data_IF_972728706862
#
_entry.id   IF_972728706862
#
_cell.length_a   1.000
_cell.length_b   1.000
_cell.length_c   1.000
_cell.angle_alpha   90.00
_cell.angle_beta   90.00
_cell.angle_gamma   90.00
#
_symmetry.space_group_name_H-M   'P 1'
#
loop_
_entity.id
_entity.type
_entity.pdbx_description
1 polymer ?
#
# COMPACT_ATOMS: atom_id res chain seq x y z
N UNK A 1 -54.59 2.88 -28.27
CA UNK A 1 -52.91 3.11 -28.44
C UNK A 1 -52.22 3.04 -27.30
N UNK A 2 -52.02 1.34 -26.98
CA UNK A 2 -51.65 1.12 -25.91
C UNK A 2 -50.28 1.26 -25.59
N UNK A 3 -49.65 1.72 -24.53
CA UNK A 3 -48.47 2.77 -24.05
C UNK A 3 -48.23 0.62 -23.48
N UNK A 4 -46.92 0.58 -23.91
CA UNK A 4 -46.18 -0.81 -23.52
C UNK A 4 -45.54 -0.46 -22.24
N UNK A 5 -45.55 -0.95 -21.07
CA UNK A 5 -44.84 -0.62 -20.17
C UNK A 5 -43.32 -0.95 -19.98
N UNK A 6 -42.29 -0.47 -19.80
CA UNK A 6 -40.70 -0.45 -19.87
C UNK A 6 -40.66 -2.36 -19.26
N UNK A 7 -40.51 -3.12 -20.01
CA UNK A 7 -39.60 -4.59 -19.44
C UNK A 7 -39.02 -4.57 -18.47
N UNK A 8 -39.34 -4.83 -17.06
CA UNK A 8 -38.43 -4.84 -16.22
C UNK A 8 -37.10 -5.96 -16.33
N UNK A 9 -36.69 -5.16 -16.96
CA UNK A 9 -35.02 -6.17 -17.04
C UNK A 9 -34.49 -7.00 -15.78
N UNK A 10 -34.60 -8.10 -15.41
CA UNK A 10 -34.51 -8.65 -14.06
C UNK A 10 -32.69 -8.24 -13.80
N UNK A 11 -32.57 -7.71 -12.42
CA UNK A 11 -31.45 -7.38 -11.90
C UNK A 11 -30.14 -8.74 -12.69
N UNK A 12 -30.37 -9.72 -12.70
CA UNK A 12 -29.10 -10.70 -12.92
C UNK A 12 -28.68 -10.46 -14.37
N UNK A 13 -29.80 -10.00 -14.99
CA UNK A 13 -29.31 -9.57 -16.16
C UNK A 13 -28.53 -8.54 -16.40
N UNK A 14 -28.45 -7.81 -15.85
CA UNK A 14 -27.40 -6.96 -15.63
C UNK A 14 -26.20 -6.86 -15.51
N UNK A 15 -25.59 -7.99 -13.95
CA UNK A 15 -24.97 -8.38 -13.65
C UNK A 15 -23.86 -9.48 -14.60
N UNK A 16 -24.95 -10.14 -15.18
CA UNK A 16 -24.31 -10.84 -16.46
C UNK A 16 -23.71 -10.03 -17.72
N UNK A 17 -24.48 -8.66 -17.76
CA UNK A 17 -23.60 -7.84 -19.11
C UNK A 17 -22.47 -7.53 -18.80
N UNK A 18 -22.79 -6.84 -17.27
CA UNK A 18 -21.38 -6.55 -16.41
C UNK A 18 -20.11 -7.50 -16.62
N UNK A 19 -20.54 -8.94 -16.62
CA UNK A 19 -19.67 -9.44 -16.70
C UNK A 19 -18.95 -9.68 -17.98
N UNK A 20 -19.94 -9.77 -18.84
CA UNK A 20 -19.80 -10.25 -20.49
C UNK A 20 -18.95 -9.01 -21.21
N UNK A 21 -18.79 -7.35 -20.73
CA UNK A 21 -18.57 -6.39 -20.87
C UNK A 21 -16.35 -6.53 -20.53
N UNK A 22 -16.39 -6.49 -19.01
CA UNK A 22 -15.44 -6.89 -18.60
C UNK A 22 -14.35 -8.21 -19.55
N UNK A 23 -15.06 -8.98 -19.81
CA UNK A 23 -14.60 -10.44 -20.45
C UNK A 23 -14.35 -9.84 -21.76
N UNK A 24 -15.12 -8.84 -22.37
CA UNK A 24 -14.75 -8.53 -24.10
C UNK A 24 -13.39 -7.68 -23.82
N UNK A 25 -13.14 -7.24 -22.94
CA UNK A 25 -11.81 -5.97 -22.46
C UNK A 25 -10.64 -7.03 -22.24
N UNK A 26 -11.15 -7.72 -21.14
CA UNK A 26 -10.26 -8.84 -20.99
C UNK A 26 -9.10 -9.82 -22.09
N UNK A 27 -10.63 -9.78 -22.80
CA UNK A 27 -10.14 -11.12 -23.77
C UNK A 27 -9.60 -10.15 -25.35
N UNK A 28 -9.65 -9.15 -25.27
CA UNK A 28 -9.60 -7.96 -26.61
C UNK A 28 -10.38 -8.40 -27.58
N UNK A 29 -11.48 -8.99 -27.60
CA UNK A 29 -12.20 -9.58 -28.66
C UNK A 29 -13.26 -10.22 -28.30
N UNK A 30 -14.73 -10.04 -29.02
CA UNK A 30 -15.81 -10.60 -28.52
C UNK A 30 -15.86 -12.27 -28.83
N UNK A 31 -15.07 -12.72 -29.80
CA UNK A 31 -14.85 -14.57 -30.19
C UNK A 31 -13.82 -14.68 -29.07
N UNK A 32 -12.80 -14.16 -28.46
CA UNK A 32 -12.13 -14.42 -27.27
C UNK A 32 -12.91 -14.42 -25.86
N UNK A 33 -14.10 -13.08 -25.90
CA UNK A 33 -14.98 -13.39 -24.58
C UNK A 33 -15.64 -14.96 -24.81
N UNK A 34 -16.16 -14.74 -25.95
CA UNK A 34 -17.49 -16.07 -26.21
C UNK A 34 -16.57 -17.17 -25.67
N UNK A 35 -15.44 -17.71 -26.21
CA UNK A 35 -14.68 -19.13 -25.94
C UNK A 35 -14.35 -18.95 -24.07
N UNK A 36 -14.35 -18.04 -23.04
CA UNK A 36 -13.98 -17.59 -21.99
C UNK A 36 -15.44 -17.73 -21.29
N UNK A 37 -16.57 -17.73 -21.71
CA UNK A 37 -17.74 -17.54 -21.23
C UNK A 37 -18.79 -18.86 -21.98
N UNK A 38 -18.01 -19.41 -22.84
CA UNK A 38 -18.86 -20.76 -23.34
C UNK A 38 -19.99 -20.39 -23.90
N UNK A 39 -19.98 -19.07 -24.50
CA UNK A 39 -21.50 -18.69 -25.13
C UNK A 39 -20.74 -18.31 -26.57
N UNK A 40 -22.38 -18.03 -27.60
CA UNK A 40 -21.66 -17.79 -29.22
C UNK A 40 -21.33 -16.33 -29.23
N UNK A 41 -20.33 -15.53 -30.23
CA UNK A 41 -20.02 -14.29 -30.49
C UNK A 41 -21.47 -14.02 -30.23
N UNK A 42 -22.33 -14.03 -31.01
CA UNK A 42 -24.01 -13.26 -31.00
C UNK A 42 -24.18 -12.97 -29.99
N UNK A 43 -24.14 -13.85 -28.73
CA UNK A 43 -24.73 -13.35 -28.02
C UNK A 43 -24.02 -13.28 -26.61
N UNK A 44 -22.68 -12.53 -27.02
CA UNK A 44 -22.15 -11.29 -26.30
C UNK A 44 -22.41 -10.13 -26.65
N UNK A 45 -22.25 -10.29 -28.34
CA UNK A 45 -22.88 -8.85 -28.95
C UNK A 45 -23.91 -8.26 -28.51
N UNK A 46 -25.36 -9.58 -28.10
CA UNK A 46 -26.35 -8.87 -27.55
C UNK A 46 -26.41 -8.17 -26.09
N UNK A 47 -25.53 -8.98 -25.32
CA UNK A 47 -25.35 -8.82 -23.73
C UNK A 47 -24.84 -6.98 -24.06
N UNK A 48 -23.49 -6.84 -24.74
CA UNK A 48 -22.97 -5.95 -24.99
C UNK A 48 -23.58 -4.73 -25.46
N UNK A 49 -24.59 -4.73 -26.20
CA UNK A 49 -25.74 -3.84 -27.16
C UNK A 49 -26.48 -3.52 -25.73
N UNK A 50 -27.10 -4.08 -24.73
CA UNK A 50 -27.99 -4.41 -23.85
C UNK A 50 -27.29 -3.74 -22.38
N UNK A 51 -26.38 -4.01 -22.63
CA UNK A 51 -25.26 -2.70 -21.21
C UNK A 51 -25.68 -1.29 -21.51
N UNK A 52 -24.92 -0.92 -23.01
CA UNK A 52 -24.78 -0.12 -23.25
C UNK A 52 -25.85 1.21 -23.29
N UNK A 53 -27.17 0.18 -24.25
CA UNK A 53 -28.55 0.77 -23.77
C UNK A 53 -29.28 1.08 -22.97
N UNK A 54 -28.34 0.27 -21.77
CA UNK A 54 -29.26 0.45 -20.63
C UNK A 54 -28.66 1.30 -19.91
N UNK A 55 -27.13 1.97 -19.86
CA UNK A 55 -26.57 2.92 -19.55
C UNK A 55 -26.91 4.09 -20.09
N UNK A 56 -27.14 4.00 -21.76
CA UNK A 56 -27.44 5.24 -22.39
C UNK A 56 -26.37 5.76 -23.50
N UNK A 57 -25.11 5.04 -22.95
CA UNK A 57 -23.60 5.43 -23.26
C UNK A 57 -22.71 4.07 -24.26
N UNK A 58 -21.97 4.46 -24.97
CA UNK A 58 -21.32 3.59 -26.00
C UNK A 58 -20.01 3.26 -25.07
N UNK A 59 -19.52 1.98 -24.91
CA UNK A 59 -18.50 1.86 -24.15
C UNK A 59 -17.39 1.37 -25.22
N UNK A 60 -17.69 1.04 -26.33
CA UNK A 60 -16.37 0.32 -27.05
C UNK A 60 -16.75 1.12 -28.74
N UNK A 61 -15.13 1.60 -29.11
CA UNK A 61 -15.39 2.27 -30.09
C UNK A 61 -15.70 0.90 -30.99
N UNK A 62 -16.58 1.00 -32.34
CA UNK A 62 -16.71 0.04 -33.00
C UNK A 62 -15.63 0.43 -34.57
N UNK A 63 -14.20 -0.19 -34.75
CA UNK A 63 -13.68 0.16 -35.88
C UNK A 63 -13.50 -1.33 -35.91
N UNK A 64 -13.08 -2.05 -37.89
CA UNK A 64 -13.01 -3.47 -38.12
C UNK A 64 -11.37 -3.53 -37.84
N UNK A 65 -10.39 -2.79 -37.32
CA UNK A 65 -9.31 -3.61 -37.03
C UNK A 65 -8.90 -3.19 -35.49
N UNK A 66 -9.30 -2.19 -34.46
CA UNK A 66 -9.02 -2.71 -33.04
C UNK A 66 -10.50 -2.24 -31.78
N UNK A 67 -10.58 -2.91 -31.30
CA UNK A 67 -11.32 -2.42 -30.04
C UNK A 67 -11.16 -1.99 -29.38
N UNK A 68 -11.32 -1.12 -28.90
CA UNK A 68 -10.92 0.30 -28.33
C UNK A 68 -11.78 0.87 -27.06
N UNK A 69 -11.75 1.08 -26.12
CA UNK A 69 -12.46 1.75 -25.16
C UNK A 69 -12.90 3.22 -25.19
N UNK A 70 -14.17 3.34 -24.99
CA UNK A 70 -14.16 4.98 -24.81
C UNK A 70 -14.28 5.47 -23.43
N UNK A 71 -13.99 6.90 -23.44
CA UNK A 71 -13.57 7.35 -21.92
C UNK A 71 -14.69 6.65 -20.93
N UNK A 72 -16.22 6.65 -21.26
CA UNK A 72 -17.23 6.16 -20.49
C UNK A 72 -16.99 4.80 -20.33
N UNK A 73 -16.25 4.04 -21.45
CA UNK A 73 -15.84 2.70 -21.21
C UNK A 73 -14.82 2.20 -20.51
N UNK A 74 -14.38 3.25 -20.17
CA UNK A 74 -12.71 3.26 -19.18
C UNK A 74 -13.54 2.81 -17.82
N UNK A 75 -14.14 4.19 -17.16
CA UNK A 75 -14.92 4.14 -16.41
C UNK A 75 -15.31 2.94 -16.01
N UNK A 76 -16.49 2.70 -16.54
CA UNK A 76 -17.19 1.53 -16.63
C UNK A 76 -16.46 0.14 -16.57
N UNK A 77 -15.33 0.22 -16.98
CA UNK A 77 -14.78 -0.91 -16.79
C UNK A 77 -14.01 -1.48 -15.49
N UNK A 78 -13.26 -0.11 -15.07
CA UNK A 78 -12.74 -0.04 -13.36
C UNK A 78 -14.00 -0.57 -12.96
N UNK A 79 -15.30 0.19 -12.33
CA UNK A 79 -16.14 0.16 -11.61
C UNK A 79 -17.16 -1.53 -11.83
N UNK A 80 -16.74 -1.86 -13.22
CA UNK A 80 -17.56 -3.49 -13.20
C UNK A 80 -17.05 -4.26 -12.63
N UNK A 81 -15.12 -4.03 -12.83
CA UNK A 81 -14.47 -5.18 -11.81
C UNK A 81 -14.77 -4.83 -10.35
N UNK A 82 -14.70 -3.80 -9.67
CA UNK A 82 -14.92 -3.51 -8.77
C UNK A 82 -16.30 -4.36 -8.14
N UNK A 83 -17.44 -4.34 -8.89
CA UNK A 83 -18.63 -4.61 -8.40
C UNK A 83 -18.88 -6.48 -8.47
N UNK A 84 -18.33 -6.50 -9.67
CA UNK A 84 -18.46 -8.10 -9.75
C UNK A 84 -17.15 -8.81 -8.88
N UNK A 85 -16.33 -8.26 -8.43
CA UNK A 85 -15.79 -8.72 -7.34
C UNK A 85 -16.42 -8.82 -6.12
N UNK A 86 -17.25 -7.38 -5.81
CA UNK A 86 -17.48 -7.23 -4.48
C UNK A 86 -19.02 -8.31 -4.33
N UNK A 87 -19.13 -8.73 -5.66
CA UNK A 87 -20.60 -9.64 -5.80
C UNK A 87 -20.06 -11.34 -5.33
N UNK A 88 -18.80 -11.44 -6.37
CA UNK A 88 -18.21 -12.86 -6.30
C UNK A 88 -17.94 -13.35 -4.70
N UNK A 89 -16.97 -12.37 -3.60
CA UNK A 89 -17.14 -12.03 -2.57
C UNK A 89 -18.32 -12.31 -1.75
N UNK A 90 -19.35 -11.46 -1.52
CA UNK A 90 -20.73 -11.48 -1.02
C UNK A 90 -21.31 -12.88 -1.18
N UNK A 91 -21.27 -13.75 -2.40
CA UNK A 91 -21.23 -14.97 -2.24
C UNK A 91 -20.49 -15.89 -1.87
N UNK A 92 -19.22 -15.99 -1.62
CA UNK A 92 -18.60 -16.52 -1.25
C UNK A 92 -18.53 -16.07 0.55
N UNK A 93 -19.03 -15.15 0.86
CA UNK A 93 -19.35 -14.94 2.53
C UNK A 93 -20.53 -15.23 2.98
N UNK A 94 -21.69 -15.52 1.72
CA UNK A 94 -23.12 -16.65 2.27
C UNK A 94 -22.74 -17.97 2.40
N UNK A 95 -22.00 -18.57 1.44
CA UNK A 95 -21.53 -19.82 1.61
C UNK A 95 -21.02 -20.23 2.93
N UNK A 96 -20.24 -19.12 3.96
CA UNK A 96 -19.96 -19.24 4.97
C UNK A 96 -18.48 -19.68 5.43
N UNK A 97 -17.78 -19.02 6.27
CA UNK A 97 -16.54 -19.01 6.88
C UNK A 97 -15.41 -20.08 6.70
N UNK A 98 -15.85 -21.42 5.74
CA UNK A 98 -15.03 -22.67 5.53
C UNK A 98 -14.18 -22.51 4.37
N UNK A 99 -14.68 -21.47 2.87
CA UNK A 99 -14.00 -21.48 2.25
C UNK A 99 -12.44 -21.11 2.05
N UNK A 100 -11.41 -21.17 1.97
CA UNK A 100 -9.94 -20.43 1.91
C UNK A 100 -10.48 -19.40 0.99
N UNK A 101 -9.51 -18.38 1.46
CA UNK A 101 -9.45 -17.13 0.55
C UNK A 101 -9.27 -16.75 -0.47
N UNK A 102 -9.82 -16.21 -1.63
CA UNK A 102 -9.57 -16.11 -3.16
C UNK A 102 -9.89 -14.82 -3.66
N UNK A 103 -9.23 -14.55 -4.56
CA UNK A 103 -9.30 -13.59 -5.11
C UNK A 103 -8.29 -12.32 -5.14
N UNK A 104 -8.44 -11.09 -6.06
CA UNK A 104 -7.68 -9.72 -5.67
C UNK A 104 -7.36 -9.11 -4.35
N UNK A 105 -6.27 -9.07 -3.71
CA UNK A 105 -6.71 -8.15 -2.26
C UNK A 105 -4.98 -6.85 -3.16
N UNK A 106 -5.86 -5.63 -2.92
CA UNK A 106 -4.86 -4.77 -2.87
C UNK A 106 -4.53 -3.91 -2.26
N UNK A 107 -3.29 -4.07 -1.90
CA UNK A 107 -2.32 -3.35 -0.45
C UNK A 107 -1.60 -1.96 -0.72
N UNK A 108 -1.67 -0.87 -0.23
CA UNK A 108 -1.03 -0.20 -0.22
C UNK A 108 0.35 -0.25 1.07
N UNK A 109 1.41 0.08 0.68
CA UNK A 109 2.58 0.10 1.39
C UNK A 109 3.53 1.70 1.59
N UNK A 110 3.98 1.60 2.34
CA UNK A 110 4.93 2.76 2.24
C UNK A 110 6.09 2.40 1.29
N UNK A 111 6.66 3.05 0.40
CA UNK A 111 7.72 2.90 -0.28
C UNK A 111 8.93 2.13 0.33
N UNK A 112 9.74 2.26 1.32
CA UNK A 112 10.39 2.23 2.39
C UNK A 112 10.70 0.54 2.84
N UNK A 113 9.16 0.36 3.46
CA UNK A 113 8.83 -1.28 3.93
C UNK A 113 8.49 -2.15 2.57
N UNK A 114 7.71 -1.85 1.74
CA UNK A 114 7.56 -2.58 0.16
C UNK A 114 8.16 -3.06 -0.68
N UNK A 115 9.28 -2.85 -0.76
CA UNK A 115 10.00 -2.80 -1.51
C UNK A 115 11.16 -3.95 -0.97
N UNK A 116 10.94 -3.93 0.78
CA UNK A 116 12.29 -5.48 0.79
C UNK A 116 11.52 -6.24 2.27
N UNK A 117 11.40 -5.22 3.25
CA UNK A 117 10.89 -5.98 4.66
C UNK A 117 9.74 -6.51 4.67
N UNK A 118 8.53 -5.94 4.04
CA UNK A 118 6.92 -6.64 3.44
C UNK A 118 7.15 -7.87 2.75
N UNK A 119 8.03 -7.60 1.70
CA UNK A 119 7.73 -8.39 0.80
C UNK A 119 7.82 -10.22 1.11
N UNK A 120 8.58 -10.77 2.34
CA UNK A 120 8.97 -11.74 2.78
C UNK A 120 8.12 -12.05 3.60
N UNK A 121 6.68 -11.87 4.39
CA UNK A 121 5.54 -11.75 4.57
C UNK A 121 4.80 -11.82 4.04
N UNK A 122 4.75 -11.22 2.84
CA UNK A 122 3.48 -11.12 1.65
C UNK A 122 3.64 -12.38 1.13
N UNK A 123 5.09 -12.51 0.64
CA UNK A 123 5.57 -13.92 0.22
C UNK A 123 4.76 -15.36 0.90
N UNK A 124 5.40 -15.53 2.39
CA UNK A 124 4.54 -16.76 3.22
C UNK A 124 3.32 -16.35 3.16
N UNK A 125 2.43 -15.32 3.13
CA UNK A 125 1.00 -15.16 3.16
C UNK A 125 0.24 -15.84 1.46
N UNK A 126 1.01 -15.40 0.40
CA UNK A 126 0.35 -16.10 -0.81
C UNK A 126 0.51 -17.54 -0.97
N UNK A 127 1.95 -17.98 -0.22
CA UNK A 127 2.54 -19.68 -0.02
C UNK A 127 1.24 -20.06 0.39
N UNK A 128 0.83 -19.48 1.86
CA UNK A 128 -0.32 -20.17 2.16
C UNK A 128 -2.28 -20.24 2.06
N UNK A 129 -1.77 -19.46 0.97
CA UNK A 129 -3.37 -18.92 0.49
C UNK A 129 -3.06 -18.52 -1.02
N UNK A 130 -3.05 -19.78 -1.96
CA UNK A 130 -2.46 -19.97 -3.33
C UNK A 130 -3.64 -19.03 -3.85
N UNK A 131 -4.79 -19.00 -3.48
CA UNK A 131 -5.73 -18.40 -4.47
C UNK A 131 -6.14 -16.61 -4.80
N UNK A 132 -5.08 -16.09 -3.64
CA UNK A 132 -5.19 -14.79 -3.11
C UNK A 132 -4.24 -14.63 -3.97
N UNK A 133 -4.38 -13.66 -5.00
CA UNK A 133 -3.47 -12.60 -5.66
C UNK A 133 -3.45 -11.31 -5.06
N UNK A 134 -2.17 -10.52 -5.12
CA UNK A 134 -2.24 -9.07 -4.23
C UNK A 134 -1.42 -8.09 -5.36
N UNK A 135 -2.31 -7.28 -5.19
CA UNK A 135 -1.90 -5.41 -6.40
C UNK A 135 -0.69 -5.26 -4.80
N UNK A 136 0.14 -5.25 -5.01
CA UNK A 136 1.15 -4.70 -4.03
C UNK A 136 1.48 -3.07 -4.49
N UNK A 137 1.27 -2.15 -3.64
CA UNK A 137 1.04 -0.65 -4.18
C UNK A 137 2.02 0.06 -2.93
N UNK A 138 2.67 0.74 -3.94
CA UNK A 138 3.90 1.82 -3.02
C UNK A 138 3.13 2.71 -2.83
N UNK A 139 3.05 3.32 -1.96
CA UNK A 139 1.93 4.08 -1.60
C UNK A 139 2.51 5.10 -0.54
N UNK A 140 2.82 6.01 0.31
CA UNK A 140 2.68 6.54 1.28
C UNK A 140 1.68 7.44 2.06
N UNK A 141 0.92 7.91 1.09
CA UNK A 141 -0.50 8.87 1.27
C UNK A 141 -1.90 7.92 0.93
N UNK A 142 -2.11 6.52 2.28
CA UNK A 142 -3.00 6.31 2.80
C UNK A 142 -3.90 7.07 1.85
N UNK A 143 -4.75 7.55 2.24
CA UNK A 143 -6.04 8.57 1.84
C UNK A 143 -6.02 8.63 0.91
N UNK A 144 -5.09 8.59 -0.37
CA UNK A 144 -5.18 8.60 -1.90
C UNK A 144 -5.20 6.79 -2.26
N UNK A 145 -4.56 6.16 -1.94
CA UNK A 145 -4.40 4.84 -1.68
C UNK A 145 -5.85 4.12 -1.27
N UNK A 146 -6.46 4.73 -0.73
CA UNK A 146 -7.91 4.04 -0.65
C UNK A 146 -9.38 4.86 -1.36
N UNK A 147 -8.72 6.15 -1.96
CA UNK A 147 -9.46 7.10 -2.84
C UNK A 147 -9.49 6.18 -4.05
N UNK A 148 -8.19 5.66 -4.52
CA UNK A 148 -7.59 4.72 -5.51
C UNK A 148 -8.01 2.79 -5.16
N UNK A 149 -8.70 2.54 -4.42
CA UNK A 149 -9.53 1.18 -4.23
C UNK A 149 -8.63 0.67 -3.42
N UNK A 150 -7.63 1.06 -2.86
CA UNK A 150 -7.00 0.09 -2.04
C UNK A 150 -8.03 -0.65 -1.11
N UNK A 151 -7.44 -1.90 -1.10
CA UNK A 151 -8.46 -2.79 0.12
C UNK A 151 -8.02 -2.63 2.03
N UNK A 152 -6.68 -2.48 1.57
CA UNK A 152 -5.98 -2.23 3.02
C UNK A 152 -4.78 -1.23 2.98
N UNK A 153 -3.97 -0.93 3.94
CA UNK A 153 -2.84 -0.06 4.03
C UNK A 153 -1.72 -0.84 5.05
N UNK A 154 -0.91 -0.62 4.91
CA UNK A 154 0.32 -0.54 5.94
C UNK A 154 0.59 1.05 5.64
N UNK A 155 0.87 1.37 7.25
CA UNK A 155 1.44 2.68 7.43
C UNK A 155 1.87 2.83 8.40
N UNK A 156 2.44 4.29 8.66
CA UNK A 156 3.46 4.76 9.49
C UNK A 156 2.99 5.97 9.98
N UNK A 157 2.37 6.27 10.83
CA UNK A 157 1.50 7.33 11.56
C UNK A 157 0.13 6.98 11.89
N UNK A 158 -0.06 7.76 12.89
CA UNK A 158 -1.59 7.56 13.77
C UNK A 158 -2.45 7.93 12.10
N UNK A 159 -3.91 7.48 11.99
CA UNK A 159 -4.39 7.60 11.11
C UNK A 159 -5.59 8.73 11.68
N UNK A 160 -6.15 9.74 10.61
CA UNK A 160 -6.75 10.63 11.50
C UNK A 160 -8.50 10.81 10.79
N UNK A 161 -8.55 9.28 9.62
CA UNK A 161 -9.81 9.55 9.38
C UNK A 161 -10.72 8.42 10.25
N UNK A 162 -11.96 8.66 10.89
CA UNK A 162 -12.68 8.14 11.43
C UNK A 162 -13.14 6.86 10.93
N UNK A 163 -13.16 7.27 9.34
CA UNK A 163 -13.93 6.14 8.83
C UNK A 163 -13.18 4.77 8.51
N UNK A 164 -11.58 5.16 9.13
CA UNK A 164 -10.97 3.79 8.54
C UNK A 164 -10.13 3.11 10.04
N UNK A 165 -10.46 1.44 10.03
CA UNK A 165 -10.54 0.58 11.12
C UNK A 165 -8.84 0.93 11.13
N UNK A 166 -8.12 1.43 12.33
CA UNK A 166 -6.71 1.02 12.16
C UNK A 166 -6.26 0.09 13.67
N UNK A 167 -4.87 -0.70 12.98
CA UNK A 167 -4.83 -1.30 14.19
C UNK A 167 -3.40 -1.09 14.39
N UNK A 168 -2.89 -0.76 15.67
CA UNK A 168 -1.24 -0.67 15.55
C UNK A 168 -0.43 -2.18 15.73
N UNK A 169 -0.16 -1.84 15.14
CA UNK A 169 1.32 -3.59 15.16
C UNK A 169 2.47 -3.40 15.49
N UNK A 170 3.31 -2.43 15.24
CA UNK A 170 4.70 -2.46 16.03
C UNK A 170 4.94 -0.84 16.27
N UNK A 171 6.41 -0.68 17.01
CA UNK A 171 7.05 0.58 16.71
C UNK A 171 8.31 0.63 16.10
N UNK A 172 8.10 1.54 14.71
CA UNK A 172 9.79 1.61 14.42
C UNK A 172 11.29 2.57 15.40
N UNK A 173 11.84 1.83 15.97
CA UNK A 173 12.44 2.50 16.88
C UNK A 173 13.62 3.53 15.37
N UNK A 174 13.99 5.04 16.24
CA UNK A 174 14.97 5.57 14.82
C UNK A 174 16.06 6.11 15.94
N UNK A 175 17.44 6.14 14.93
CA UNK A 175 18.41 6.32 16.05
C UNK A 175 19.01 7.54 15.03
N UNK A 176 20.09 8.26 15.32
CA UNK A 176 20.95 8.70 15.20
C UNK A 176 22.11 8.56 14.38
N UNK A 177 22.45 8.35 13.04
CA UNK A 177 23.67 7.59 12.49
C UNK A 177 24.44 8.90 11.76
N UNK A 178 26.23 8.32 11.81
CA UNK A 178 26.59 9.07 10.56
C UNK A 178 28.10 8.07 10.18
N UNK A 179 28.41 8.34 8.90
CA UNK A 179 29.59 7.28 8.29
C UNK A 179 30.76 7.70 9.57
N UNK A 180 31.65 6.74 9.93
CA UNK A 180 32.86 6.89 10.23
C UNK A 180 33.46 7.89 9.69
N UNK A 181 34.18 7.87 8.57
CA UNK A 181 34.49 9.56 7.93
C UNK A 181 34.22 10.81 8.26
N UNK A 182 32.62 10.70 8.46
CA UNK A 182 32.32 11.84 9.14
C UNK A 182 32.95 12.84 10.15
N UNK A 183 33.25 11.31 10.74
CA UNK A 183 33.44 11.77 12.57
C UNK A 183 35.21 11.60 12.97
N UNK A 184 36.13 11.44 11.53
CA UNK A 184 37.00 11.43 12.07
C UNK A 184 37.84 13.16 11.95
N UNK A 185 38.81 12.90 12.93
CA UNK A 185 39.37 14.36 13.56
C UNK A 185 38.11 14.42 14.59
N UNK A 186 37.20 14.09 14.97
CA UNK A 186 36.47 14.20 16.61
C UNK A 186 37.64 14.31 17.58
N UNK A 187 37.94 14.27 18.89
CA UNK A 187 38.26 14.17 20.23
C UNK A 187 37.53 12.52 20.50
N UNK A 188 36.20 12.81 20.04
CA UNK A 188 35.10 11.50 20.83
C UNK A 188 33.78 11.17 19.81
N UNK A 189 32.94 10.38 19.67
CA UNK A 189 31.88 10.41 19.11
C UNK A 189 30.95 11.37 20.05
N UNK A 190 30.30 12.58 19.07
CA UNK A 190 29.25 12.77 20.01
C UNK A 190 28.26 12.27 20.80
N UNK A 191 28.09 12.56 22.19
CA UNK A 191 26.90 11.95 23.26
C UNK A 191 25.71 12.71 23.60
N UNK A 192 25.56 13.74 23.37
CA UNK A 192 25.06 14.85 23.64
C UNK A 192 24.56 15.34 22.06
N UNK A 193 22.66 15.83 22.34
CA UNK A 193 21.88 16.96 21.12
C UNK A 193 23.31 17.91 20.82
N UNK A 194 23.35 18.92 21.75
CA UNK A 194 24.30 19.99 21.68
C UNK A 194 25.20 19.62 20.48
N UNK A 195 26.28 18.85 20.88
CA UNK A 195 27.30 18.08 20.40
C UNK A 195 27.00 17.85 18.44
N UNK A 196 25.37 17.54 18.47
CA UNK A 196 25.13 16.89 16.84
C UNK A 196 24.99 18.33 16.17
N UNK A 197 24.90 19.53 16.80
CA UNK A 197 24.35 20.60 15.88
C UNK A 197 25.91 20.79 15.55
N UNK A 198 27.00 20.59 15.42
CA UNK A 198 28.51 20.57 14.66
C UNK A 198 28.46 20.05 13.43
N UNK A 199 27.28 18.64 13.69
CA UNK A 199 27.99 18.00 12.16
C UNK A 199 27.19 18.80 10.72
N UNK A 200 27.47 18.31 9.40
CA UNK A 200 26.16 18.59 8.39
C UNK A 200 25.48 16.63 8.64
N UNK A 201 24.33 17.60 8.16
CA UNK A 201 22.67 16.76 8.40
C UNK A 201 22.19 16.61 7.39
N UNK A 202 21.34 15.40 7.27
CA UNK A 202 20.69 15.12 6.15
C UNK A 202 19.18 15.11 6.62
N UNK A 203 18.21 15.75 5.67
CA UNK A 203 16.80 15.63 6.40
C UNK A 203 16.22 14.45 5.78
N UNK A 204 14.88 13.77 6.05
CA UNK A 204 13.65 13.09 5.69
C UNK A 204 12.64 13.89 5.48
N UNK A 205 12.56 14.79 4.80
CA UNK A 205 11.09 16.05 4.37
C UNK A 205 9.71 15.28 5.42
N UNK A 206 9.12 14.16 4.89
CA UNK A 206 8.24 13.92 5.88
C UNK A 206 8.00 14.18 7.19
N UNK A 207 9.39 13.59 8.08
CA UNK A 207 9.48 13.63 9.33
C UNK A 207 10.50 14.72 10.01
N UNK A 208 11.25 14.97 9.29
CA UNK A 208 12.37 16.42 10.04
C UNK A 208 12.67 17.07 9.18
N UNK A 209 12.59 18.32 9.36
CA UNK A 209 13.20 19.58 8.01
C UNK A 209 14.60 20.22 8.35
N UNK A 210 14.26 20.81 9.53
CA UNK A 210 15.39 21.53 10.00
C UNK A 210 15.33 21.46 11.82
N UNK A 211 14.60 20.61 12.02
CA UNK A 211 14.89 20.23 13.73
C UNK A 211 14.13 19.21 13.78
N UNK A 212 14.79 18.34 14.60
CA UNK A 212 14.88 16.68 14.91
C UNK A 212 14.78 16.90 16.45
N UNK A 213 13.66 16.05 17.36
CA UNK A 213 13.51 16.29 18.69
C UNK A 213 14.16 14.81 19.27
N UNK A 214 15.00 14.93 19.90
CA UNK A 214 15.66 13.63 20.07
C UNK A 214 15.16 13.56 22.16
N UNK A 215 14.73 12.40 22.59
CA UNK A 215 14.60 12.08 23.72
C UNK A 215 15.49 10.90 24.60
N UNK A 216 15.69 11.13 25.54
CA UNK A 216 16.75 10.77 26.11
C UNK A 216 16.49 9.29 26.71
N UNK A 217 16.77 7.77 26.66
CA UNK A 217 16.25 6.54 26.60
C UNK A 217 15.45 6.37 28.20
N UNK A 218 16.48 6.98 28.74
CA UNK A 218 16.77 6.55 30.29
C UNK A 218 15.55 7.56 31.20
N UNK A 219 16.41 8.89 30.86
CA UNK A 219 15.47 9.87 31.61
C UNK A 219 14.10 10.51 31.30
N UNK A 220 13.63 10.39 29.08
CA UNK A 220 12.50 10.87 29.01
C UNK A 220 12.33 12.04 28.86
N UNK A 221 13.55 13.18 28.80
CA UNK A 221 13.78 14.24 28.66
C UNK A 221 14.26 14.71 26.71
N UNK A 222 13.54 15.41 26.83
CA UNK A 222 13.87 15.98 25.54
C UNK A 222 14.59 17.49 25.19
N UNK A 223 15.12 17.28 23.65
CA UNK A 223 15.28 18.16 23.14
C UNK A 223 15.71 18.31 22.07
N UNK A 224 15.71 19.61 21.11
CA UNK A 224 15.72 19.64 20.27
C UNK A 224 16.97 20.51 19.50
N UNK A 225 17.24 19.56 18.51
CA UNK A 225 18.76 20.03 17.32
C UNK A 225 18.32 20.55 16.12
N UNK A 226 18.33 21.66 16.16
CA UNK A 226 18.80 22.44 15.03
C UNK A 226 19.13 22.15 14.02
N UNK A 227 18.80 21.64 13.22
CA UNK A 227 19.59 21.25 12.19
C UNK A 227 19.90 22.38 10.65
N UNK A 228 20.95 21.86 9.78
CA UNK A 228 21.03 22.76 8.38
C UNK A 228 21.38 21.65 7.47
N UNK A 229 20.34 21.06 6.59
CA UNK A 229 20.63 19.98 5.94
C UNK A 229 20.68 20.16 4.74
N UNK A 230 22.72 19.56 4.16
CA UNK A 230 22.98 19.72 3.37
C UNK A 230 22.37 18.41 1.60
N UNK A 231 21.63 17.71 2.32
CA UNK A 231 20.01 16.47 1.29
C UNK A 231 18.72 16.73 2.11
N UNK A 232 17.97 17.50 1.45
CA UNK A 232 16.66 16.61 1.66
C UNK A 232 15.79 15.92 0.50
N UNK A 233 15.57 14.62 1.49
CA UNK A 233 14.61 13.77 0.02
C UNK A 233 13.63 12.98 1.29
N UNK A 234 12.56 12.55 0.28
CA UNK A 234 11.92 11.84 0.81
C UNK A 234 12.08 10.36 0.83
N UNK A 235 12.78 9.81 0.17
CA UNK A 235 13.52 8.79 0.04
C UNK A 235 14.09 7.81 1.58
N UNK A 236 14.04 7.43 2.34
CA UNK A 236 14.59 6.67 3.38
C UNK A 236 15.86 6.04 2.37
N UNK A 237 15.62 5.43 1.47
CA UNK A 237 16.97 4.64 1.06
C UNK A 237 17.80 5.45 0.53
N UNK A 238 17.51 6.80 -0.05
CA UNK A 238 18.95 7.92 -0.31
C UNK A 238 18.89 8.86 0.47
N UNK A 239 18.37 8.79 1.61
CA UNK A 239 18.89 9.15 3.12
C UNK A 239 19.98 8.31 3.22
N UNK A 240 19.55 7.16 3.79
CA UNK A 240 20.40 5.43 4.03
C UNK A 240 21.86 5.93 3.42
N UNK A 241 21.83 5.46 1.67
CA UNK A 241 22.66 6.09 0.74
C UNK A 241 23.40 7.06 1.00
N UNK A 242 23.22 8.44 0.93
CA UNK A 242 24.05 9.60 1.03
C UNK A 242 24.42 9.76 2.80
N UNK A 243 24.04 8.99 4.17
CA UNK A 243 24.93 8.64 4.75
C UNK A 243 25.58 7.94 4.81
N UNK A 244 25.79 6.76 4.44
CA UNK A 244 26.94 5.71 3.83
C UNK A 244 27.85 6.68 3.02
N UNK A 245 27.46 7.50 2.09
CA UNK A 245 28.93 7.93 1.53
C UNK A 245 29.61 9.39 2.55
N UNK A 246 29.07 9.72 3.72
CA UNK A 246 29.32 10.26 4.80
C UNK A 246 29.16 11.55 4.43
N UNK A 247 28.02 12.26 3.91
CA UNK A 247 27.30 13.80 3.14
C UNK A 247 26.78 13.99 4.90
N UNK A 248 26.27 13.64 5.53
CA UNK A 248 25.82 14.00 7.04
C UNK A 248 25.49 12.96 7.90
N UNK A 249 24.94 13.65 8.95
CA UNK A 249 24.64 12.91 10.18
C UNK A 249 22.91 12.96 9.83
N UNK A 250 21.84 11.42 10.06
CA UNK A 250 20.36 12.00 9.67
C UNK A 250 19.78 10.77 10.87
N UNK A 251 18.53 10.95 11.37
CA UNK A 251 17.90 10.13 11.59
C UNK A 251 17.13 8.88 10.94
N UNK A 252 17.57 8.12 11.07
CA UNK A 252 16.64 6.19 10.13
C UNK A 252 16.12 5.33 11.13
N UNK A 253 15.55 4.67 10.34
CA UNK A 253 14.65 3.26 10.96
C UNK A 253 16.09 2.15 10.99
N UNK A 254 15.84 1.78 12.50
CA UNK A 254 16.50 1.02 12.91
C UNK A 254 16.43 -0.23 11.92
N UNK A 255 16.00 -0.84 11.09
CA UNK A 255 15.50 -2.26 10.52
C UNK A 255 16.43 -1.97 9.32
N UNK A 256 16.39 -0.66 8.84
CA UNK A 256 17.05 -0.53 7.64
C UNK A 256 18.49 -0.10 7.64
N UNK A 257 19.02 0.42 8.69
CA UNK A 257 20.26 0.77 9.25
C UNK A 257 21.17 -0.39 9.88
N UNK A 258 20.66 -1.30 10.25
CA UNK A 258 20.66 -2.10 11.03
C UNK A 258 22.59 -3.29 10.88
N UNK A 259 22.16 -3.23 9.01
CA UNK A 259 23.48 -4.30 8.65
C UNK A 259 24.64 -2.96 8.12
N UNK A 260 24.02 -1.78 8.20
CA UNK A 260 25.28 -0.65 7.83
C UNK A 260 25.77 -0.50 9.26
N UNK A 261 25.38 -0.57 10.01
CA UNK A 261 26.12 -0.64 11.85
C UNK A 261 26.51 -1.97 11.84
N UNK A 262 26.05 -2.63 11.57
CA UNK A 262 26.71 -4.10 11.75
C UNK A 262 28.31 -4.32 11.28
N UNK A 263 28.31 -3.73 9.62
CA UNK A 263 29.19 -3.92 8.59
C UNK A 263 30.51 -2.76 8.74
N UNK A 264 29.99 -1.78 9.97
CA UNK A 264 31.09 -0.69 10.00
C UNK A 264 30.84 0.28 9.68
N UNK A 265 29.85 0.72 8.26
CA UNK A 265 29.58 1.45 7.40
C UNK A 265 28.77 2.41 8.16
N UNK A 266 28.30 2.81 9.31
CA UNK A 266 27.65 3.43 9.96
C UNK A 266 27.71 3.20 11.46
N UNK A 267 27.71 4.23 12.30
CA UNK A 267 27.88 4.52 13.39
C UNK A 267 26.69 5.19 14.94
N UNK A 268 26.17 4.60 15.27
CA UNK A 268 24.96 5.21 16.36
C UNK A 268 25.66 6.33 16.68
N UNK A 269 25.17 7.53 16.54
CA UNK A 269 25.86 8.34 17.21
C UNK A 269 25.02 9.09 18.50
N UNK A 270 25.58 9.44 19.46
CA UNK A 270 24.69 9.87 21.03
C UNK A 270 23.13 8.71 21.14
N UNK A 271 23.70 7.40 21.47
CA UNK A 271 23.65 6.32 21.57
C UNK A 271 22.10 6.20 22.84
N UNK A 272 22.28 7.45 23.78
CA UNK A 272 21.63 7.60 25.05
C UNK A 272 20.52 8.68 24.37
N UNK A 273 20.26 9.07 23.19
CA UNK A 273 19.43 10.27 22.41
C UNK A 273 18.97 9.28 21.42
N UNK A 274 17.09 9.15 21.60
CA UNK A 274 16.36 8.96 20.39
C UNK A 274 15.51 9.17 19.42
N UNK A 275 14.96 9.74 18.49
CA UNK A 275 13.75 10.15 17.97
C UNK A 275 13.09 9.49 18.35
N UNK A 276 11.87 10.20 18.27
CA UNK A 276 10.39 9.36 18.65
C UNK A 276 10.43 8.06 17.57
N UNK A 277 9.66 7.02 18.39
CA UNK A 277 9.55 5.89 17.32
C UNK A 277 8.26 6.16 16.46
N UNK A 278 8.74 5.35 15.44
CA UNK A 278 7.27 5.50 14.45
C UNK A 278 6.26 4.08 14.68
N UNK A 279 4.81 4.66 14.95
CA UNK A 279 3.76 3.85 14.57
C UNK A 279 3.61 3.17 13.79
N UNK A 280 3.49 1.85 13.42
CA UNK A 280 2.74 0.97 11.79
C UNK A 280 1.77 0.36 12.00
N UNK A 281 0.64 0.70 11.82
CA UNK A 281 -0.24 0.40 11.64
C UNK A 281 -0.98 -0.28 10.61
N UNK A 282 -1.70 -1.29 10.53
CA UNK A 282 -2.89 -2.00 9.34
C UNK A 282 -3.78 -1.36 9.68
N UNK A 283 -4.36 -0.33 8.00
CA UNK A 283 -5.80 0.03 8.24
C UNK A 283 -6.64 -0.32 7.30
N UNK A 284 -7.52 -0.55 7.04
CA UNK A 284 -8.81 -0.66 5.99
C UNK A 284 -10.31 0.38 6.16
N UNK A 285 -10.37 0.63 5.17
CA UNK A 285 -12.06 0.95 4.95
C UNK A 285 -12.98 0.97 6.58
N UNK A 286 -13.79 1.43 6.85
CA UNK A 286 -14.71 0.53 7.95
C UNK A 286 -15.59 0.45 7.16
N UNK A 287 -15.76 -1.19 7.17
CA UNK A 287 -17.37 -1.89 6.71
C UNK A 287 -17.93 -2.78 7.25
N UNK A 288 -19.20 -3.26 6.94
CA UNK A 288 -20.35 -3.98 8.16
C UNK A 288 -20.00 -5.57 7.84
N UNK A 289 -18.93 -5.94 6.49
CA UNK A 289 -18.17 -6.94 6.50
C UNK A 289 -16.90 -7.01 5.86
N UNK A 290 -16.63 -7.78 6.02
CA UNK A 290 -14.64 -7.75 5.30
C UNK A 290 -14.57 -8.81 4.57
N UNK A 291 -13.83 -9.20 3.51
CA UNK A 291 -13.83 -10.29 2.31
C UNK A 291 -12.69 -11.18 3.58
N UNK A 292 -13.08 -12.73 3.66
CA UNK A 292 -11.78 -13.28 3.71
C UNK A 292 -10.17 -13.25 3.81
N UNK A 293 -10.42 -12.97 2.16
CA UNK A 293 -9.01 -12.27 2.35
C UNK A 293 -8.25 -11.20 2.68
N UNK A 294 -9.23 -10.29 3.11
CA UNK A 294 -8.63 -9.43 3.80
C UNK A 294 -8.88 -9.53 5.27
N UNK A 295 -9.58 -10.37 5.53
CA UNK A 295 -9.88 -10.97 7.53
C UNK A 295 -8.22 -11.79 7.80
N UNK A 296 -7.85 -12.30 6.63
CA UNK A 296 -6.57 -13.26 7.25
C UNK A 296 -5.81 -12.37 6.42
N UNK A 297 -5.25 -11.61 5.65
CA UNK A 297 -3.85 -11.03 5.07
C UNK A 297 -3.74 -9.87 7.05
N UNK A 298 -4.78 -9.43 7.28
CA UNK A 298 -4.85 -8.61 8.80
C UNK A 298 -4.02 -10.01 9.52
N UNK A 299 -4.96 -11.02 9.82
CA UNK A 299 -4.45 -11.60 11.19
C UNK A 299 -2.62 -11.72 10.83
N UNK A 300 -2.30 -12.08 9.11
CA UNK A 300 -1.21 -12.87 9.14
C UNK A 300 -0.36 -11.58 9.31
N UNK A 301 -0.93 -10.27 9.45
CA UNK A 301 0.36 -9.05 9.23
C UNK A 301 0.10 -9.00 10.36
N UNK A 302 -0.64 -9.16 10.97
CA UNK A 302 -0.37 -8.48 12.44
C UNK A 302 0.63 -9.37 13.14
N UNK A 303 1.16 -10.83 12.82
CA UNK A 303 1.67 -11.56 13.46
C UNK A 303 3.31 -10.78 12.86
N UNK A 304 2.72 -11.03 11.67
CA UNK A 304 4.40 -11.07 10.31
C UNK A 304 5.33 -9.45 11.27
N UNK A 305 4.47 -8.45 11.10
CA UNK A 305 5.11 -7.36 10.73
C UNK A 305 6.14 -7.02 12.00
N UNK A 306 6.01 -7.06 12.93
CA UNK A 306 6.51 -7.09 14.19
C UNK A 306 7.71 -7.85 14.00
N UNK A 307 7.85 -9.12 13.38
CA UNK A 307 8.94 -10.17 13.12
C UNK A 307 9.70 -9.57 12.21
N UNK A 308 8.98 -8.65 11.51
CA UNK A 308 9.89 -8.35 10.25
C UNK A 308 10.68 -6.80 10.44
N UNK A 309 10.16 -5.99 11.08
CA UNK A 309 11.10 -4.87 11.54
C UNK A 309 11.64 -5.09 12.60
N UNK A 310 11.84 -6.20 13.06
CA UNK A 310 12.43 -6.07 14.51
C UNK A 310 12.14 -5.47 15.60
N UNK A 311 10.72 -5.87 15.81
CA UNK A 311 9.69 -4.98 16.53
C UNK A 311 10.67 -4.97 18.05
N UNK A 312 10.62 -3.82 18.79
CA UNK A 312 10.72 -4.02 20.39
C UNK A 312 9.29 -4.49 20.91
N UNK A 313 9.40 -5.85 21.75
CA UNK A 313 8.35 -6.10 22.46
C UNK A 313 7.52 -5.36 23.01
#
# INVERSE_FOLDING_TARGET
MTKLAPTVTSSGDRLQWLETFVRIVEAGSLSGAALQMNATQPTISRRLQALERSMGVRLLHRSTHAMRLTLDGERCFERARELLDNWAQFETDLRGAQHEPEGLLRVAVPHAFGQEKFVVPLATFLRRYPRVSVEWLLQDDVRLAFANGADCALQVSEPTDPAVVAIKVSDVARFVVAAPDLLQGMARLPRTPAELTTLPWLALQHYYRNEVTLTHVTTGQQERVTIRPVVSTDSLYALRSAAVLGLGACVGSAWLLADDIEQGRLVQVAPQWQAAPLPVFISYPYARYYPSRLQQFVAFMREAVPQAIGGLP
#
